data_IF_297465879793
#
_entry.id   IF_297465879793
#
_cell.length_a   1.000
_cell.length_b   1.000
_cell.length_c   1.000
_cell.angle_alpha   90.00
_cell.angle_beta   90.00
_cell.angle_gamma   90.00
#
_symmetry.space_group_name_H-M   'P 1'
#
loop_
_entity.id
_entity.type
_entity.pdbx_description
1 polymer ?
#
# COMPACT_ATOMS: atom_id res chain seq x y z
N UNK A 1 24.10 -12.75 -30.08
CA UNK A 1 22.49 -11.74 -29.43
C UNK A 1 21.46 -11.41 -30.68
N UNK A 2 20.27 -11.85 -29.95
CA UNK A 2 19.35 -10.72 -30.73
C UNK A 2 18.91 -9.66 -30.59
N UNK A 3 18.44 -8.45 -31.25
CA UNK A 3 18.55 -7.09 -31.00
C UNK A 3 17.09 -7.24 -30.72
N UNK A 4 16.91 -6.48 -29.56
CA UNK A 4 15.92 -6.43 -28.86
C UNK A 4 15.10 -5.53 -29.37
N UNK A 5 13.38 -5.61 -29.52
CA UNK A 5 12.65 -5.10 -30.39
C UNK A 5 12.57 -4.28 -30.09
N UNK A 6 12.40 -2.37 -29.95
CA UNK A 6 12.03 -1.33 -29.67
C UNK A 6 10.63 -0.63 -30.45
N UNK A 7 9.83 -0.30 -29.67
CA UNK A 7 8.81 0.83 -30.18
C UNK A 7 9.26 2.33 -29.99
N UNK A 8 8.81 3.19 -31.02
CA UNK A 8 9.39 4.38 -30.74
C UNK A 8 7.65 4.84 -29.96
N UNK A 9 7.62 6.13 -29.14
CA UNK A 9 6.40 6.32 -28.94
C UNK A 9 6.25 8.05 -28.63
N UNK A 10 5.35 8.92 -28.93
CA UNK A 10 5.32 10.38 -28.52
C UNK A 10 4.66 10.15 -27.34
N UNK A 11 5.14 11.16 -26.15
CA UNK A 11 4.53 11.54 -24.86
C UNK A 11 4.73 13.33 -24.62
N UNK A 12 3.80 13.66 -23.92
CA UNK A 12 3.67 15.15 -23.49
C UNK A 12 5.01 15.29 -22.84
N UNK A 13 6.49 14.28 -22.42
CA UNK A 13 7.69 14.52 -22.31
C UNK A 13 8.29 14.72 -23.65
N UNK A 14 8.03 14.09 -25.15
CA UNK A 14 9.09 14.20 -25.64
C UNK A 14 9.08 12.64 -26.14
N UNK A 15 9.55 12.06 -27.22
CA UNK A 15 9.87 10.98 -28.05
C UNK A 15 10.44 9.85 -27.04
N UNK A 16 10.30 8.55 -26.71
CA UNK A 16 10.97 7.96 -25.90
C UNK A 16 10.96 6.34 -27.01
N UNK A 17 12.13 5.62 -27.11
CA UNK A 17 12.22 4.27 -27.53
C UNK A 17 12.14 3.42 -25.93
N UNK A 18 11.03 2.73 -26.13
CA UNK A 18 10.76 1.91 -25.23
C UNK A 18 11.34 0.24 -25.88
N UNK A 19 11.46 -0.88 -25.01
CA UNK A 19 11.73 -2.26 -25.30
C UNK A 19 10.27 -3.04 -25.78
N UNK A 20 10.20 -3.32 -26.18
CA UNK A 20 8.82 -4.06 -26.45
C UNK A 20 8.00 -5.31 -25.39
N UNK A 21 9.28 -5.60 -24.76
CA UNK A 21 9.39 -6.80 -23.28
C UNK A 21 8.81 -5.56 -22.28
N UNK A 22 8.88 -4.20 -22.13
CA UNK A 22 8.32 -3.43 -21.13
C UNK A 22 7.09 -3.07 -21.33
N UNK A 23 5.95 -3.50 -22.60
CA UNK A 23 4.64 -2.99 -22.65
C UNK A 23 3.90 -3.81 -21.69
N UNK A 24 2.90 -3.09 -20.98
CA UNK A 24 2.11 -3.78 -20.16
C UNK A 24 0.84 -3.88 -20.47
N UNK A 25 -0.07 -4.93 -20.56
CA UNK A 25 -1.62 -5.22 -20.95
C UNK A 25 -2.35 -5.13 -20.17
N UNK A 26 -3.25 -3.97 -20.24
CA UNK A 26 -4.33 -3.87 -19.31
C UNK A 26 -5.22 -4.70 -19.73
N UNK A 27 -6.14 -5.29 -20.00
CA UNK A 27 -7.20 -5.97 -20.80
C UNK A 27 -8.60 -4.94 -20.58
N UNK A 28 -8.77 -4.73 -19.55
CA UNK A 28 -9.57 -3.81 -19.13
C UNK A 28 -9.57 -2.54 -19.44
N UNK A 29 -8.32 -1.88 -19.85
CA UNK A 29 -8.14 -0.96 -19.44
C UNK A 29 -7.99 -0.03 -18.03
N UNK A 30 -7.88 1.37 -17.84
CA UNK A 30 -8.05 1.68 -16.46
C UNK A 30 -9.55 2.71 -16.28
N UNK A 31 -9.89 2.84 -15.24
CA UNK A 31 -11.47 3.75 -14.92
C UNK A 31 -11.30 4.54 -15.56
N UNK A 32 -12.46 5.56 -16.13
CA UNK A 32 -12.22 6.69 -16.81
C UNK A 32 -11.40 6.44 -18.17
N UNK A 33 -10.89 4.87 -18.87
CA UNK A 33 -9.83 5.17 -20.02
C UNK A 33 -9.91 3.67 -20.49
N UNK A 34 -10.89 3.10 -20.19
CA UNK A 34 -11.24 1.58 -20.51
C UNK A 34 -10.78 1.33 -22.23
N UNK A 35 -10.37 2.25 -22.99
CA UNK A 35 -10.23 2.62 -24.29
C UNK A 35 -8.73 2.20 -24.29
N UNK A 36 -8.10 2.60 -23.34
CA UNK A 36 -6.39 2.31 -23.05
C UNK A 36 -6.13 1.43 -23.03
N UNK A 37 -5.68 -0.19 -23.26
CA UNK A 37 -4.84 -1.25 -22.85
C UNK A 37 -3.74 -1.16 -23.30
N UNK A 38 -2.81 -0.34 -24.08
CA UNK A 38 -1.31 -0.84 -23.87
C UNK A 38 -0.61 0.28 -22.98
N UNK A 39 0.21 -0.02 -22.01
CA UNK A 39 1.09 1.12 -21.28
C UNK A 39 2.29 0.45 -21.25
N UNK A 40 3.39 1.66 -20.87
CA UNK A 40 4.82 1.75 -20.48
C UNK A 40 4.75 1.98 -18.81
N UNK A 41 5.87 1.85 -18.24
CA UNK A 41 6.18 2.24 -17.54
C UNK A 41 7.66 3.61 -17.72
N UNK A 42 7.66 4.89 -17.60
CA UNK A 42 9.17 5.49 -18.14
C UNK A 42 9.32 6.20 -16.75
N UNK A 43 10.64 6.01 -16.40
CA UNK A 43 11.07 6.66 -14.82
C UNK A 43 11.55 7.99 -15.47
N UNK A 44 10.99 8.93 -14.55
CA UNK A 44 11.50 10.72 -15.23
C UNK A 44 13.02 10.86 -14.59
N UNK A 45 13.22 10.56 -13.61
CA UNK A 45 14.64 10.55 -13.08
C UNK A 45 15.01 8.80 -12.22
N UNK A 46 15.88 8.87 -12.37
CA UNK A 46 16.47 7.14 -11.65
C UNK A 46 16.19 6.71 -9.83
N UNK A 47 16.47 7.69 -9.26
CA UNK A 47 16.45 7.90 -8.01
C UNK A 47 15.13 8.70 -7.53
N UNK A 48 13.84 8.84 -8.46
CA UNK A 48 12.76 9.26 -8.00
C UNK A 48 11.52 8.45 -7.70
N UNK A 49 11.19 8.39 -6.72
CA UNK A 49 10.22 6.97 -6.40
C UNK A 49 8.77 7.33 -7.28
N UNK A 50 9.14 8.24 -8.00
CA UNK A 50 7.84 8.44 -8.97
C UNK A 50 7.95 8.37 -10.48
N UNK A 51 7.09 7.65 -11.42
CA UNK A 51 6.83 7.36 -12.38
C UNK A 51 6.06 7.36 -13.21
N UNK A 52 5.95 7.43 -14.36
CA UNK A 52 4.79 7.51 -15.65
C UNK A 52 4.42 6.40 -16.14
N UNK A 53 2.69 6.20 -16.03
CA UNK A 53 2.49 4.96 -16.89
C UNK A 53 1.80 5.66 -18.15
N UNK A 54 2.26 5.64 -18.98
CA UNK A 54 2.25 6.06 -20.10
C UNK A 54 1.66 5.15 -21.20
N UNK A 55 -0.11 5.93 -22.04
CA UNK A 55 -0.36 5.06 -22.90
C UNK A 55 0.17 5.22 -24.01
N UNK A 56 0.08 4.06 -24.82
CA UNK A 56 0.60 3.46 -26.41
C UNK A 56 0.01 4.15 -27.35
N UNK A 57 -1.07 4.22 -26.77
CA UNK A 57 -2.31 4.69 -28.27
C UNK A 57 -2.83 6.08 -27.88
N UNK A 58 -2.12 6.54 -26.90
CA UNK A 58 -2.48 8.33 -26.43
C UNK A 58 -1.49 8.84 -26.28
N UNK A 59 -0.38 9.97 -26.59
CA UNK A 59 0.36 10.74 -26.27
C UNK A 59 0.44 11.77 -25.11
N UNK A 60 -0.81 11.93 -25.10
CA UNK A 60 -1.65 12.77 -24.14
C UNK A 60 -1.84 12.05 -22.82
N UNK A 61 -1.60 10.99 -22.88
CA UNK A 61 -2.56 10.28 -21.29
C UNK A 61 -1.05 9.51 -21.05
N UNK A 62 -0.41 10.17 -19.80
CA UNK A 62 0.54 9.55 -19.01
C UNK A 62 0.39 10.19 -17.42
N UNK A 63 -0.08 8.88 -16.36
CA UNK A 63 -0.18 9.41 -15.21
C UNK A 63 0.76 8.90 -14.51
N UNK A 64 1.03 9.97 -13.50
CA UNK A 64 1.90 9.99 -12.52
C UNK A 64 1.31 8.50 -11.02
N UNK A 65 2.24 7.78 -11.07
CA UNK A 65 2.47 6.72 -10.58
C UNK A 65 3.40 6.55 -9.51
N UNK A 66 3.42 5.67 -8.22
CA UNK A 66 4.80 5.19 -7.61
C UNK A 66 3.93 4.12 -6.87
N UNK A 67 5.30 3.04 -6.45
CA UNK A 67 4.96 2.31 -5.55
C UNK A 67 4.44 3.00 -4.21
N UNK A 68 3.20 2.33 -3.64
CA UNK A 68 2.81 3.43 -2.25
C UNK A 68 3.41 2.72 -1.40
N UNK A 69 4.31 1.21 -1.09
CA UNK A 69 5.17 0.68 0.10
C UNK A 69 6.29 1.72 0.51
N UNK A 70 6.83 2.54 -0.81
CA UNK A 70 7.68 3.44 -0.49
C UNK A 70 7.06 4.76 0.83
N UNK A 71 6.25 4.82 1.03
CA UNK A 71 5.54 6.01 1.79
C UNK A 71 4.33 5.33 3.60
N UNK A 72 3.98 4.09 2.57
CA UNK A 72 3.00 3.27 3.85
C UNK A 72 3.63 2.04 3.70
N UNK A 73 4.23 1.70 4.46
CA UNK A 73 5.10 -0.16 5.05
C UNK A 73 4.11 -1.10 5.29
N UNK A 74 2.81 -0.37 6.14
CA UNK A 74 1.48 -1.45 6.12
C UNK A 74 0.37 -1.19 5.76
N UNK A 75 0.46 -1.01 4.37
CA UNK A 75 -0.45 -0.66 2.88
C UNK A 75 -0.97 -2.07 2.46
N UNK A 76 -2.39 -2.91 3.04
CA UNK A 76 -2.67 -4.14 2.65
C UNK A 76 -4.13 -3.62 1.45
N UNK A 77 -3.58 -4.68 0.14
CA UNK A 77 -4.89 -4.73 -1.06
C UNK A 77 -5.72 -5.75 -1.11
N UNK A 78 -6.66 -6.03 -1.12
CA UNK A 78 -7.26 -7.39 -1.21
C UNK A 78 -7.26 -7.51 -2.84
N UNK A 79 -7.34 -8.45 -3.22
CA UNK A 79 -7.27 -8.98 -4.79
C UNK A 79 -7.95 -10.36 -4.51
N UNK A 80 -8.90 -9.99 -5.45
CA UNK A 80 -9.62 -11.32 -5.27
C UNK A 80 -9.49 -12.47 -6.22
N UNK A 81 -10.07 -13.41 -6.24
CA UNK A 81 -9.51 -15.03 -6.69
C UNK A 81 -9.47 -14.61 -8.53
N UNK A 82 -10.87 -13.50 -8.85
CA UNK A 82 -11.07 -13.87 -10.44
C UNK A 82 -9.85 -12.73 -11.06
N UNK A 83 -9.36 -11.54 -9.90
CA UNK A 83 -8.20 -10.70 -10.47
C UNK A 83 -7.29 -11.57 -10.66
N UNK A 84 -6.60 -12.16 -9.65
CA UNK A 84 -5.32 -13.23 -9.41
C UNK A 84 -4.90 -14.40 -11.05
N UNK A 85 -5.99 -14.51 -11.14
CA UNK A 85 -6.27 -15.31 -12.53
C UNK A 85 -6.34 -14.89 -13.69
N UNK A 86 -6.52 -13.63 -13.72
CA UNK A 86 -7.06 -12.90 -14.90
C UNK A 86 -5.31 -12.20 -15.15
N UNK A 87 -4.39 -11.99 -13.78
CA UNK A 87 -3.33 -11.31 -14.04
C UNK A 87 -2.52 -12.43 -13.97
N UNK A 88 -2.97 -13.79 -13.90
CA UNK A 88 -1.92 -14.62 -14.29
C UNK A 88 -1.03 -15.01 -12.98
N UNK A 89 -1.43 -14.42 -11.65
CA UNK A 89 -0.36 -14.49 -10.66
C UNK A 89 -0.08 -15.49 -9.94
N UNK A 90 1.00 -16.17 -9.86
CA UNK A 90 1.40 -17.50 -9.33
C UNK A 90 1.96 -17.11 -7.72
N UNK A 91 2.65 -16.18 -8.07
CA UNK A 91 3.30 -15.83 -6.35
C UNK A 91 3.13 -14.15 -6.19
N UNK A 92 3.09 -13.79 -4.83
CA UNK A 92 3.49 -12.53 -4.61
C UNK A 92 4.89 -11.26 -5.26
N UNK A 93 5.65 -12.30 -5.45
CA UNK A 93 7.53 -11.73 -6.01
C UNK A 93 7.38 -11.69 -7.72
N UNK A 94 6.27 -11.74 -8.20
CA UNK A 94 5.98 -11.29 -9.75
C UNK A 94 4.64 -10.34 -9.86
N UNK A 95 4.17 -9.95 -8.47
CA UNK A 95 3.25 -8.79 -8.67
C UNK A 95 4.13 -7.48 -8.30
N UNK A 96 3.86 -6.70 -8.68
CA UNK A 96 4.25 -5.00 -9.01
C UNK A 96 3.23 -4.31 -8.38
N UNK A 97 3.16 -3.44 -7.11
CA UNK A 97 2.30 -2.40 -6.82
C UNK A 97 2.19 -1.29 -7.42
N UNK A 98 1.43 -0.51 -8.01
CA UNK A 98 1.49 0.84 -8.12
C UNK A 98 0.27 1.76 -7.68
N UNK A 99 0.34 2.77 -7.42
CA UNK A 99 -1.03 3.59 -7.41
C UNK A 99 -0.52 5.30 -7.86
N UNK A 100 -1.74 5.47 -8.78
CA UNK A 100 -1.93 7.25 -9.27
C UNK A 100 -1.24 8.18 -8.30
N UNK A 101 -0.89 9.42 -8.48
CA UNK A 101 -0.19 10.17 -7.88
C UNK A 101 -0.83 11.62 -8.52
N UNK A 102 -1.18 12.80 -8.01
CA UNK A 102 -1.72 13.61 -7.80
C UNK A 102 -0.85 14.88 -6.93
N UNK A 103 -0.65 15.80 -8.06
CA UNK A 103 0.40 16.86 -7.47
C UNK A 103 -0.26 18.17 -7.74
N UNK A 104 -1.48 18.70 -6.94
CA UNK A 104 -1.65 19.89 -7.33
C UNK A 104 -0.89 21.04 -7.73
N UNK A 105 -1.19 21.69 -8.71
CA UNK A 105 -0.67 22.75 -9.12
C UNK A 105 0.12 23.78 -8.38
N UNK A 106 1.95 24.10 -8.22
CA UNK A 106 2.15 24.88 -7.46
C UNK A 106 2.60 24.71 -5.85
N UNK A 107 1.87 23.89 -5.68
CA UNK A 107 1.55 22.55 -4.16
C UNK A 107 2.29 21.95 -4.01
N UNK A 108 3.49 21.32 -4.20
CA UNK A 108 4.14 19.69 -4.66
C UNK A 108 4.11 18.87 -3.12
N UNK A 109 4.23 19.75 -2.01
CA UNK A 109 3.88 19.43 -0.48
C UNK A 109 2.65 18.94 -0.41
N UNK A 110 1.02 18.81 -1.21
CA UNK A 110 0.10 18.46 -1.53
C UNK A 110 0.21 17.63 -2.11
N UNK A 111 0.99 16.72 -2.36
CA UNK A 111 0.55 15.83 -3.36
C UNK A 111 -0.09 14.27 -2.59
N UNK A 112 -0.64 13.51 -3.30
CA UNK A 112 -1.53 12.47 -2.62
C UNK A 112 -1.27 11.32 -3.32
N UNK A 113 -1.61 10.12 -2.75
CA UNK A 113 -1.78 8.93 -3.46
C UNK A 113 -2.80 8.31 -3.68
N UNK A 114 -3.25 7.85 -4.23
CA UNK A 114 -4.77 7.25 -4.65
C UNK A 114 -4.95 5.85 -4.14
N UNK A 115 -4.88 5.75 -2.97
CA UNK A 115 -5.12 4.00 -2.35
C UNK A 115 -6.50 3.34 -2.94
N UNK A 116 -7.34 3.66 -3.46
CA UNK A 116 -8.94 3.50 -3.52
C UNK A 116 -8.54 2.69 -4.65
N UNK A 117 -7.48 2.83 -5.90
CA UNK A 117 -7.39 2.11 -7.49
C UNK A 117 -5.80 1.59 -7.62
N UNK A 118 -5.71 0.80 -6.89
CA UNK A 118 -4.11 0.44 -6.74
C UNK A 118 -4.22 -0.05 -8.24
N UNK A 119 -3.04 0.04 -9.21
CA UNK A 119 -2.79 -1.04 -10.34
C UNK A 119 -1.84 -1.85 -9.75
N UNK A 120 -2.23 -3.08 -10.01
CA UNK A 120 -1.71 -4.58 -9.96
C UNK A 120 -1.33 -5.21 -10.77
N UNK A 121 0.24 -5.32 -11.01
CA UNK A 121 0.97 -5.45 -12.49
C UNK A 121 1.30 -7.16 -12.06
N UNK A 122 1.32 -8.01 -12.96
CA UNK A 122 2.37 -9.03 -13.11
C UNK A 122 3.57 -9.01 -13.84
N UNK A 123 4.39 -8.36 -13.69
CA UNK A 123 5.39 -8.02 -14.21
C UNK A 123 5.99 -9.27 -14.90
N UNK A 124 5.73 -9.98 -14.94
CA UNK A 124 6.46 -11.47 -15.87
C UNK A 124 5.51 -11.23 -16.63
N UNK A 125 4.15 -11.63 -16.58
CA UNK A 125 3.29 -11.88 -18.12
C UNK A 125 2.90 -10.49 -18.58
N UNK A 126 3.43 -9.53 -18.07
CA UNK A 126 3.05 -8.33 -18.28
C UNK A 126 1.60 -7.75 -18.16
N UNK A 127 0.77 -8.25 -17.40
CA UNK A 127 -0.24 -7.84 -17.42
C UNK A 127 -0.72 -7.03 -16.31
N UNK A 128 -1.14 -5.86 -16.46
CA UNK A 128 -1.77 -4.85 -15.50
C UNK A 128 -3.05 -4.92 -15.17
N UNK A 129 -4.10 -4.66 -13.88
CA UNK A 129 -5.37 -4.36 -13.70
C UNK A 129 -5.48 -3.49 -12.20
N UNK A 130 -6.49 -2.17 -12.60
CA UNK A 130 -6.60 -1.86 -11.83
C UNK A 130 -7.97 -2.36 -10.71
N UNK A 131 -7.62 -2.33 -9.51
CA UNK A 131 -8.02 -2.98 -8.83
C UNK A 131 -8.68 -2.13 -7.42
N UNK A 132 -9.84 -1.60 -7.31
CA UNK A 132 -11.02 -0.94 -6.73
C UNK A 132 -10.98 -1.30 -5.17
N UNK A 133 -10.72 -0.41 -4.24
CA UNK A 133 -10.73 -1.02 -2.46
C UNK A 133 -12.24 -0.72 -2.33
N UNK A 134 -12.33 -1.29 -1.11
CA UNK A 134 -13.80 -0.47 -0.79
C UNK A 134 -13.49 -0.53 0.87
N UNK A 135 -12.54 -1.16 0.93
CA UNK A 135 -12.52 -1.09 3.05
C UNK A 135 -11.48 -0.67 2.90
N UNK A 136 -10.77 0.66 2.61
CA UNK A 136 -9.28 1.36 2.97
C UNK A 136 -9.12 1.49 5.13
N UNK A 137 -8.23 1.16 6.00
CA UNK A 137 -7.30 1.51 6.47
C UNK A 137 -6.34 2.93 6.28
N UNK A 138 -6.90 3.23 5.18
CA UNK A 138 -6.15 4.77 4.94
C UNK A 138 -7.35 5.49 3.81
N UNK A 139 -7.42 7.08 4.42
CA UNK A 139 -7.81 7.82 3.05
C UNK A 139 -7.29 7.19 1.96
N UNK A 140 -8.81 7.59 0.88
CA UNK A 140 -8.42 6.90 -0.33
C UNK A 140 -7.52 7.59 -1.12
N UNK A 141 -7.49 9.34 -0.62
CA UNK A 141 -6.30 10.23 -1.19
C UNK A 141 -5.52 10.68 0.33
N UNK A 142 -4.11 9.78 0.13
CA UNK A 142 -3.08 9.68 1.61
C UNK A 142 -2.28 10.75 1.22
N UNK A 143 -1.66 11.77 1.68
CA UNK A 143 -1.04 12.83 1.70
C UNK A 143 0.76 12.33 2.51
N UNK A 144 1.53 11.98 1.55
CA UNK A 144 2.77 11.92 2.39
C UNK A 144 3.53 12.82 3.19
N UNK A 145 3.78 12.23 4.68
CA UNK A 145 4.54 13.15 5.26
C UNK A 145 3.56 13.65 6.18
N UNK A 146 2.27 13.83 5.96
CA UNK A 146 1.56 14.41 6.68
C UNK A 146 1.49 13.77 8.05
N UNK A 147 1.27 12.55 8.27
CA UNK A 147 0.65 12.11 9.68
C UNK A 147 2.27 11.48 10.56
N UNK A 148 1.79 11.61 11.77
CA UNK A 148 2.73 10.66 12.97
C UNK A 148 1.14 9.81 13.08
N UNK A 149 1.54 8.15 12.41
CA UNK A 149 0.56 7.78 13.42
C UNK A 149 1.08 6.63 14.19
N UNK A 150 0.56 6.49 15.78
CA UNK A 150 0.46 5.95 16.30
C UNK A 150 -0.92 5.04 16.36
N UNK A 151 0.47 3.88 15.89
CA UNK A 151 -0.29 2.44 15.41
C UNK A 151 -0.90 2.10 16.87
N UNK A 152 -2.38 1.50 17.23
CA UNK A 152 -2.70 0.76 17.92
C UNK A 152 -2.43 0.09 18.82
N UNK A 153 -1.96 0.22 20.43
CA UNK A 153 -1.56 -0.71 21.33
C UNK A 153 -1.71 -2.01 20.91
N UNK A 154 -0.81 -2.50 21.09
CA UNK A 154 -1.03 -4.32 20.74
C UNK A 154 -1.38 -4.65 22.33
N UNK A 155 -2.87 -4.59 23.13
CA UNK A 155 -2.76 -5.59 24.21
C UNK A 155 -2.25 -7.46 23.94
N UNK A 156 -1.22 -7.66 25.11
CA UNK A 156 -0.99 -9.10 25.26
C UNK A 156 -2.09 -9.57 26.04
N UNK A 157 -3.24 -10.91 25.52
CA UNK A 157 -3.85 -11.21 26.22
C UNK A 157 -3.16 -12.78 26.90
N UNK A 158 -3.65 -12.74 28.09
CA UNK A 158 -2.60 -13.55 28.77
C UNK A 158 -3.25 -14.93 29.04
N UNK A 159 -2.10 -15.89 29.03
CA UNK A 159 -2.14 -17.48 28.75
C UNK A 159 -0.90 -17.77 29.63
N UNK A 160 -1.56 -18.81 30.72
CA UNK A 160 -0.52 -19.55 31.74
C UNK A 160 0.67 -20.62 31.18
N UNK A 161 1.37 -20.64 32.10
CA UNK A 161 1.78 -22.10 32.64
C UNK A 161 2.28 -22.11 33.79
N UNK A 162 1.88 -22.72 34.63
CA UNK A 162 2.92 -23.44 36.24
C UNK A 162 3.70 -23.99 36.55
N UNK A 163 4.61 -23.29 37.79
CA UNK A 163 5.00 -24.60 38.46
C UNK A 163 5.16 -23.20 39.35
N UNK A 164 5.04 -23.86 40.79
CA UNK A 164 5.92 -23.54 42.36
C UNK A 164 6.43 -25.23 42.44
N UNK A 165 6.93 -25.23 43.72
CA UNK A 165 7.55 -24.62 44.70
C UNK A 165 9.02 -24.43 45.44
N UNK A 166 9.12 -23.66 46.28
CA UNK A 166 9.50 -24.25 47.56
C UNK A 166 10.28 -22.73 48.71
N UNK A 167 9.36 -22.78 49.77
CA UNK A 167 9.63 -22.22 51.27
C UNK A 167 10.69 -22.62 51.93
N UNK A 168 11.11 -21.98 53.11
CA UNK A 168 10.85 -21.44 53.97
C UNK A 168 11.19 -20.30 55.19
N UNK A 169 10.44 -19.52 56.01
CA UNK A 169 10.19 -19.28 57.70
C UNK A 169 10.84 -18.13 57.41
N UNK A 170 10.13 -17.15 57.87
CA UNK A 170 9.97 -16.37 59.44
C UNK A 170 10.90 -15.73 59.93
N UNK A 171 10.83 -15.29 60.97
CA UNK A 171 9.72 -14.30 61.76
C UNK A 171 9.91 -12.94 61.92
N UNK A 172 8.98 -11.96 62.48
CA UNK A 172 8.57 -11.56 63.43
C UNK A 172 7.27 -10.22 63.70
N UNK A 173 6.14 -10.81 64.38
CA UNK A 173 5.58 -10.03 65.20
C UNK A 173 5.94 -8.11 65.60
N UNK A 174 5.02 -7.60 66.01
CA UNK A 174 3.40 -7.64 65.99
C UNK A 174 2.49 -6.08 66.32
N UNK A 175 1.34 -5.95 66.61
CA UNK A 175 0.47 -5.32 67.39
C UNK A 175 -0.38 -4.66 66.79
N UNK A 176 -1.77 -4.53 66.70
CA UNK A 176 -3.32 -3.89 66.86
C UNK A 176 -2.85 -2.85 68.05
N UNK A 177 -4.14 -2.16 68.47
CA UNK A 177 -5.74 -2.09 67.65
C UNK A 177 -6.18 -0.43 67.35
N UNK A 178 -7.03 -0.80 66.78
CA UNK A 178 -8.67 0.35 67.34
C UNK A 178 -9.50 0.69 66.59
N UNK A 179 -10.41 0.17 66.88
CA UNK A 179 -11.69 0.55 66.29
C UNK A 179 -12.84 1.38 67.19
N UNK A 180 -14.12 1.94 67.41
CA UNK A 180 -15.01 1.32 66.09
C UNK A 180 -15.56 2.28 65.95
N UNK A 181 -17.00 2.04 64.72
CA UNK A 181 -18.61 2.08 64.82
C UNK A 181 -18.70 3.67 64.32
N UNK A 182 -19.99 3.52 63.63
CA UNK A 182 -20.98 4.25 63.16
C UNK A 182 -21.26 5.13 61.64
N UNK A 183 -22.04 5.15 61.38
CA UNK A 183 -23.71 5.02 61.40
C UNK A 183 -23.63 4.95 59.77
N UNK A 184 -24.97 4.73 59.42
CA UNK A 184 -26.37 4.81 58.94
C UNK A 184 -26.09 5.65 57.23
N UNK A 185 -27.02 4.95 55.87
CA UNK A 185 -28.34 4.84 55.53
C UNK A 185 -29.07 5.99 55.07
N UNK A 186 -28.99 5.76 53.53
CA UNK A 186 -29.84 6.64 52.96
C UNK A 186 -30.69 7.61 52.55
N UNK A 187 -30.69 8.46 51.23
CA UNK A 187 -31.24 9.21 50.60
C UNK A 187 -30.68 10.17 50.70
#
# INVERSE_FOLDING_TARGET
MGKKQERLIQTRMGQFSIPVENILVFPRGLIGFEGHREFTLIRIKDDSPFMILQSLSSPELGLLVTDPFAFIGDYKINVGDQELKQLKLESVEQTAILVTVTIPPGQPEQTTLNLSGPLVINHEAKIGMQVPQVDLAFPSHYQPGSQSFTGAQAEPAAGQESTAPDSPNSPDSPNSPDAPAKTDAKH
#
